data_IF_972844571504
#
_entry.id   IF_972844571504
#
_cell.length_a   1.000
_cell.length_b   1.000
_cell.length_c   1.000
_cell.angle_alpha   90.00
_cell.angle_beta   90.00
_cell.angle_gamma   90.00
#
_symmetry.space_group_name_H-M   'P 1'
#
loop_
_entity.id
_entity.type
_entity.pdbx_description
1 polymer ?
#
# COMPACT_ATOMS: atom_id res chain seq x y z
N UNK A 1 -18.75 -33.94 14.13
CA UNK A 1 -17.82 -32.93 13.35
C UNK A 1 -18.35 -32.81 11.79
N UNK A 2 -17.96 -31.43 11.91
CA UNK A 2 -18.28 -31.17 10.32
C UNK A 2 -17.07 -31.42 9.26
N UNK A 3 -16.20 -31.66 9.69
CA UNK A 3 -15.12 -31.99 8.81
C UNK A 3 -15.29 -33.95 8.64
N UNK A 4 -15.74 -34.70 9.73
CA UNK A 4 -16.15 -36.24 9.51
C UNK A 4 -17.05 -35.96 8.37
N UNK A 5 -18.10 -34.64 8.41
CA UNK A 5 -19.13 -35.52 7.32
C UNK A 5 -19.14 -35.10 5.90
N UNK A 6 -17.87 -34.14 6.08
CA UNK A 6 -17.03 -33.79 4.53
C UNK A 6 -16.61 -34.89 3.97
N UNK A 7 -15.54 -35.17 4.95
CA UNK A 7 -14.77 -36.21 4.25
C UNK A 7 -15.59 -37.59 3.95
N UNK A 8 -16.58 -37.93 4.69
CA UNK A 8 -17.29 -38.95 4.25
C UNK A 8 -18.37 -38.99 2.87
N UNK A 9 -18.38 -37.40 2.48
CA UNK A 9 -18.77 -37.34 1.06
C UNK A 9 -17.45 -37.25 -0.20
N UNK A 10 -16.44 -37.93 0.52
CA UNK A 10 -15.18 -37.94 -0.55
C UNK A 10 -14.50 -36.75 -1.00
N UNK A 11 -14.50 -35.55 -0.31
CA UNK A 11 -13.79 -34.35 -0.25
C UNK A 11 -12.39 -34.45 1.01
N UNK A 12 -11.35 -34.74 0.02
CA UNK A 12 -10.32 -34.73 1.20
C UNK A 12 -9.34 -33.44 0.93
N UNK A 13 -9.15 -32.59 -0.34
CA UNK A 13 -8.37 -31.57 -0.09
C UNK A 13 -8.78 -30.54 0.17
N UNK A 14 -9.02 -30.31 1.54
CA UNK A 14 -10.33 -28.72 2.25
C UNK A 14 -9.36 -28.34 3.14
N UNK A 15 -9.25 -27.37 3.78
CA UNK A 15 -9.04 -26.23 4.98
C UNK A 15 -9.99 -26.02 5.43
N UNK A 16 -10.55 -26.12 7.26
CA UNK A 16 -11.29 -25.47 7.97
C UNK A 16 -10.69 -24.33 8.59
N UNK A 17 -11.35 -23.51 8.48
CA UNK A 17 -10.61 -21.87 8.67
C UNK A 17 -11.74 -21.56 9.78
N UNK A 18 -11.76 -21.61 10.89
CA UNK A 18 -12.74 -20.90 11.95
C UNK A 18 -12.87 -19.76 12.23
N UNK A 19 -13.96 -19.23 11.72
CA UNK A 19 -13.94 -17.47 12.11
C UNK A 19 -15.01 -17.36 13.19
N UNK A 20 -14.68 -15.91 13.53
CA UNK A 20 -15.43 -15.53 14.75
C UNK A 20 -17.13 -15.23 14.25
N UNK A 21 -17.48 -16.34 15.46
CA UNK A 21 -19.52 -16.64 15.55
C UNK A 21 -19.76 -14.49 15.69
N UNK A 22 -21.10 -14.69 15.33
CA UNK A 22 -21.50 -13.32 16.09
C UNK A 22 -23.70 -13.87 16.37
N UNK A 23 -23.27 -13.01 17.26
CA UNK A 23 -25.18 -13.24 17.73
C UNK A 23 -24.83 -14.37 18.66
N UNK A 24 -26.29 -15.02 19.21
CA UNK A 24 -26.72 -15.74 20.24
C UNK A 24 -27.02 -17.10 19.94
N UNK A 25 -26.79 -18.23 20.69
CA UNK A 25 -27.09 -19.55 19.93
C UNK A 25 -27.49 -20.17 21.11
N UNK A 26 -27.93 -21.46 21.02
CA UNK A 26 -28.33 -22.36 22.20
C UNK A 26 -27.59 -23.52 21.56
N UNK A 27 -26.49 -24.07 22.46
CA UNK A 27 -25.66 -24.84 22.28
C UNK A 27 -25.51 -26.10 23.50
N UNK A 28 -26.35 -27.39 23.05
CA UNK A 28 -26.49 -28.45 23.89
C UNK A 28 -27.68 -27.77 25.28
N UNK A 29 -28.40 -26.55 25.13
CA UNK A 29 -29.66 -26.33 26.21
C UNK A 29 -28.68 -24.83 27.16
N UNK A 30 -27.31 -24.61 26.40
CA UNK A 30 -27.05 -23.94 27.03
C UNK A 30 -27.00 -22.51 25.61
N UNK A 31 -27.73 -20.85 26.25
CA UNK A 31 -27.51 -19.97 25.83
C UNK A 31 -25.85 -19.39 25.83
N UNK A 32 -25.29 -19.51 24.38
CA UNK A 32 -23.95 -18.71 24.73
C UNK A 32 -23.84 -17.61 23.51
N UNK A 33 -23.29 -16.58 23.76
CA UNK A 33 -23.96 -15.06 23.24
C UNK A 33 -22.40 -14.79 23.17
N UNK A 34 -22.31 -14.43 21.44
CA UNK A 34 -21.00 -14.40 20.68
C UNK A 34 -20.98 -12.42 20.80
N UNK A 35 -20.59 -11.72 21.23
CA UNK A 35 -20.19 -10.36 21.08
C UNK A 35 -19.14 -10.24 20.24
N UNK A 36 -19.21 -10.13 19.20
CA UNK A 36 -18.64 -9.93 17.80
C UNK A 36 -19.20 -9.28 16.63
N UNK A 37 -18.55 -8.00 16.39
CA UNK A 37 -18.83 -7.21 15.35
C UNK A 37 -18.76 -8.09 13.57
N UNK A 38 -19.31 -7.41 12.86
CA UNK A 38 -19.03 -7.99 11.55
C UNK A 38 -17.74 -7.75 10.88
N UNK A 39 -16.84 -6.54 11.17
CA UNK A 39 -15.64 -5.71 11.07
C UNK A 39 -14.42 -6.95 11.26
N UNK A 40 -14.59 -7.72 12.82
CA UNK A 40 -13.97 -8.73 13.04
C UNK A 40 -13.88 -9.56 12.41
N UNK A 41 -14.98 -10.54 11.86
CA UNK A 41 -15.29 -11.54 10.82
C UNK A 41 -14.44 -11.29 9.75
N UNK A 42 -14.80 -9.62 9.41
CA UNK A 42 -14.23 -9.51 7.81
C UNK A 42 -12.59 -9.49 7.83
N UNK A 43 -12.16 -8.73 8.98
CA UNK A 43 -10.98 -9.38 9.67
C UNK A 43 -10.01 -10.43 9.73
N UNK A 44 -10.97 -11.07 10.54
CA UNK A 44 -10.50 -12.38 10.06
C UNK A 44 -9.87 -13.59 8.62
N UNK A 45 -11.00 -13.19 7.87
CA UNK A 45 -11.16 -13.40 6.82
C UNK A 45 -10.10 -12.57 5.91
N UNK A 46 -9.85 -11.63 5.98
CA UNK A 46 -8.90 -10.55 5.65
C UNK A 46 -7.40 -11.32 5.68
N UNK A 47 -7.13 -10.86 7.15
CA UNK A 47 -5.75 -11.24 7.03
C UNK A 47 -5.77 -12.91 6.98
N UNK A 48 -6.40 -13.94 6.69
CA UNK A 48 -5.87 -15.44 6.13
C UNK A 48 -6.35 -14.74 4.89
N UNK A 49 -6.62 -14.21 3.89
CA UNK A 49 -6.12 -14.04 2.64
C UNK A 49 -4.90 -13.48 2.64
N UNK A 50 -4.37 -12.64 3.32
CA UNK A 50 -3.34 -12.09 2.78
C UNK A 50 -1.84 -13.10 3.75
N UNK A 51 -2.35 -14.01 4.95
CA UNK A 51 -1.06 -14.90 5.09
C UNK A 51 -1.09 -15.97 3.80
N UNK A 52 -1.90 -16.26 3.48
CA UNK A 52 -1.83 -17.18 2.37
C UNK A 52 -1.48 -17.20 1.15
N UNK A 53 -2.01 -15.81 0.54
CA UNK A 53 -1.37 -14.62 -0.38
C UNK A 53 -1.92 -15.97 -1.79
N UNK A 54 -2.82 -16.09 -1.96
CA UNK A 54 -3.33 -17.00 -3.42
C UNK A 54 -3.32 -15.58 -4.28
N UNK A 55 -2.90 -16.87 -5.45
CA UNK A 55 -2.96 -15.59 -6.59
C UNK A 55 -4.24 -15.46 -7.39
N UNK A 56 -5.63 -16.07 -6.91
CA UNK A 56 -6.54 -16.19 -7.71
C UNK A 56 -7.77 -16.53 -6.49
N UNK A 57 -8.93 -15.87 -6.26
CA UNK A 57 -9.74 -16.55 -5.37
C UNK A 57 -11.30 -16.78 -6.13
N UNK A 58 -11.78 -17.59 -6.01
CA UNK A 58 -13.05 -17.57 -6.04
C UNK A 58 -14.08 -18.01 -4.54
N UNK A 59 -15.16 -16.77 -4.80
CA UNK A 59 -15.84 -17.10 -3.27
C UNK A 59 -17.06 -17.24 -3.72
N UNK A 60 -17.66 -18.37 -2.85
CA UNK A 60 -18.97 -19.04 -3.41
C UNK A 60 -19.62 -18.30 -1.98
N UNK A 61 -20.39 -17.77 -2.71
CA UNK A 61 -21.72 -17.26 -1.63
C UNK A 61 -23.44 -17.66 -1.20
N UNK A 62 -22.97 -18.98 -2.12
CA UNK A 62 -24.20 -19.70 -2.23
C UNK A 62 -24.99 -20.54 -1.22
N UNK A 63 -23.96 -20.48 -0.49
CA UNK A 63 -24.14 -20.89 0.87
C UNK A 63 -23.86 -20.60 1.93
N UNK A 64 -24.22 -19.99 3.13
CA UNK A 64 -23.98 -19.42 4.40
C UNK A 64 -25.18 -18.28 5.05
N UNK A 65 -24.75 -18.01 6.50
CA UNK A 65 -25.97 -16.48 6.86
C UNK A 65 -25.06 -15.73 6.04
N UNK A 66 -26.05 -14.18 6.05
CA UNK A 66 -25.71 -13.37 5.03
C UNK A 66 -25.11 -12.35 5.77
N UNK A 67 -24.82 -12.73 6.73
CA UNK A 67 -23.34 -11.28 8.08
C UNK A 67 -22.38 -12.32 7.51
N UNK A 68 -21.88 -13.29 6.96
CA UNK A 68 -20.57 -13.94 6.90
C UNK A 68 -20.27 -14.07 5.33
N UNK A 69 -21.18 -13.86 5.15
CA UNK A 69 -21.64 -13.66 3.18
C UNK A 69 -20.72 -12.51 2.90
N UNK A 70 -21.67 -11.64 3.58
CA UNK A 70 -21.23 -9.57 3.02
C UNK A 70 -19.83 -9.72 3.52
N UNK A 71 -19.11 -10.40 5.05
CA UNK A 71 -18.22 -10.32 5.67
C UNK A 71 -16.95 -10.72 4.32
N UNK A 72 -16.97 -12.05 4.02
CA UNK A 72 -16.31 -12.55 3.05
C UNK A 72 -16.38 -11.64 1.80
N UNK A 73 -16.93 -11.28 1.24
CA UNK A 73 -17.04 -10.85 0.34
C UNK A 73 -16.63 -8.85 0.46
N UNK A 74 -16.54 -8.17 1.18
CA UNK A 74 -15.39 -7.45 2.00
C UNK A 74 -14.41 -7.57 1.75
N UNK A 75 -13.89 -9.13 2.94
CA UNK A 75 -12.81 -9.18 2.76
C UNK A 75 -11.73 -9.60 1.60
N UNK A 76 -12.56 -10.25 0.25
CA UNK A 76 -12.09 -10.66 -0.94
C UNK A 76 -11.78 -9.56 -1.50
N UNK A 77 -12.43 -8.00 -1.67
CA UNK A 77 -12.70 -6.61 -2.02
C UNK A 77 -11.03 -6.10 -1.30
N UNK A 78 -11.20 -6.19 -0.01
CA UNK A 78 -9.85 -5.62 0.70
C UNK A 78 -8.93 -6.30 0.16
N UNK A 79 -8.87 -7.54 -0.01
CA UNK A 79 -7.66 -8.54 -0.54
C UNK A 79 -6.93 -8.27 -1.87
N UNK A 80 -8.07 -8.02 -2.62
CA UNK A 80 -8.02 -7.65 -4.04
C UNK A 80 -7.54 -6.21 -4.07
N UNK A 81 -7.59 -5.16 -3.23
CA UNK A 81 -7.14 -4.04 -3.52
C UNK A 81 -5.86 -3.98 -3.09
N UNK A 82 -5.45 -4.59 -2.12
CA UNK A 82 -4.47 -4.74 -1.67
C UNK A 82 -3.19 -5.56 -2.26
N UNK A 83 -3.40 -6.78 -3.01
CA UNK A 83 -2.89 -7.36 -4.41
C UNK A 83 -2.76 -6.36 -5.48
N UNK A 84 -3.75 -5.44 -6.17
CA UNK A 84 -3.81 -4.72 -6.61
C UNK A 84 -2.45 -3.33 -6.56
N UNK A 85 -2.54 -2.94 -5.16
CA UNK A 85 -1.96 -1.87 -4.62
C UNK A 85 -0.21 -2.28 -4.87
N UNK A 86 0.31 -3.12 -4.31
CA UNK A 86 1.34 -3.89 -4.45
C UNK A 86 1.86 -3.91 -6.03
N UNK A 87 1.24 -4.00 -7.27
CA UNK A 87 1.90 -4.08 -8.58
C UNK A 87 1.54 -2.40 -9.43
N UNK A 88 0.96 -1.18 -8.16
CA UNK A 88 0.34 -0.47 -8.89
C UNK A 88 1.01 0.73 -9.65
N UNK A 89 2.72 0.41 -9.42
CA UNK A 89 3.78 0.71 -10.42
C UNK A 89 4.64 0.55 -11.16
N UNK A 90 4.49 -0.95 -11.13
CA UNK A 90 4.72 -1.67 -12.21
C UNK A 90 4.96 -1.65 -13.62
N UNK A 91 5.98 -1.43 -14.38
CA UNK A 91 6.23 -0.81 -15.74
C UNK A 91 5.36 -2.05 -16.93
N UNK A 92 5.26 -3.20 -16.16
CA UNK A 92 4.96 -4.12 -17.14
C UNK A 92 3.65 -4.36 -16.63
N UNK A 93 2.69 -5.01 -17.48
CA UNK A 93 0.82 -5.12 -17.75
C UNK A 93 1.35 -6.99 -16.74
N UNK A 94 1.52 -7.16 -15.90
CA UNK A 94 1.22 -8.55 -14.84
C UNK A 94 0.10 -9.01 -15.20
N UNK A 95 0.07 -10.39 -14.95
CA UNK A 95 -1.01 -11.45 -14.88
C UNK A 95 -1.75 -10.72 -13.09
N UNK A 96 -2.69 -9.69 -13.76
CA UNK A 96 -3.45 -9.54 -12.78
C UNK A 96 -4.22 -10.35 -11.66
N UNK A 97 -4.40 -10.03 -10.21
CA UNK A 97 -5.27 -10.54 -9.51
C UNK A 97 -6.25 -10.76 -9.96
N UNK A 98 -7.18 -12.00 -9.81
CA UNK A 98 -8.72 -12.19 -10.37
C UNK A 98 -9.16 -12.56 -8.92
N UNK A 99 -10.19 -12.18 -9.05
CA UNK A 99 -11.62 -12.78 -7.69
C UNK A 99 -12.92 -12.81 -8.79
N UNK A 100 -13.53 -13.86 -8.26
CA UNK A 100 -14.58 -13.99 -9.08
C UNK A 100 -15.41 -14.56 -7.70
N UNK A 101 -16.69 -13.83 -7.86
CA UNK A 101 -17.87 -14.64 -7.17
C UNK A 101 -18.69 -15.27 -7.59
N UNK A 102 -19.11 -16.63 -6.81
CA UNK A 102 -19.45 -17.78 -7.57
C UNK A 102 -20.92 -18.23 -6.63
N UNK A 103 -21.60 -18.13 -7.51
CA UNK A 103 -23.63 -18.53 -6.88
C UNK A 103 -23.87 -19.56 -7.55
N UNK A 104 -24.59 -20.39 -6.61
CA UNK A 104 -26.23 -21.44 -7.09
C UNK A 104 -27.64 -20.79 -7.09
N UNK A 105 -28.62 -20.87 -7.53
CA UNK A 105 -29.86 -20.93 -7.53
C UNK A 105 -29.88 -22.19 -5.83
N UNK A 106 -30.94 -21.70 -5.11
CA UNK A 106 -31.32 -22.90 -4.36
C UNK A 106 -32.08 -24.21 -4.69
N UNK A 107 -31.03 -25.20 -4.31
CA UNK A 107 -31.34 -26.59 -4.67
C UNK A 107 -32.46 -27.20 -3.95
N UNK A 108 -33.44 -27.65 -5.09
CA UNK A 108 -34.36 -28.49 -4.99
C UNK A 108 -34.33 -29.94 -5.27
N UNK A 109 -35.54 -30.65 -4.18
CA UNK A 109 -35.39 -32.26 -4.49
C UNK A 109 -35.77 -32.33 -5.68
N UNK A 110 -35.35 -33.19 -6.43
CA UNK A 110 -35.47 -33.84 -7.95
C UNK A 110 -34.33 -33.15 -8.74
N UNK A 111 -33.32 -32.25 -8.36
CA UNK A 111 -32.60 -31.11 -9.35
C UNK A 111 -31.27 -32.08 -9.50
N UNK A 112 -31.03 -32.48 -10.54
CA UNK A 112 -29.92 -33.33 -10.49
C UNK A 112 -28.53 -32.38 -11.52
N UNK A 113 -28.86 -31.19 -11.95
CA UNK A 113 -28.21 -30.20 -12.26
C UNK A 113 -28.11 -28.98 -12.03
N UNK A 114 -27.06 -28.47 -11.17
CA UNK A 114 -27.26 -26.08 -11.16
C UNK A 114 -26.14 -26.09 -11.59
N UNK A 115 -26.68 -24.71 -12.57
CA UNK A 115 -25.54 -23.89 -12.90
C UNK A 115 -25.05 -22.95 -11.26
N UNK A 116 -23.46 -22.95 -12.05
CA UNK A 116 -22.72 -22.16 -10.88
C UNK A 116 -22.48 -20.83 -11.69
N UNK A 117 -23.30 -19.58 -11.66
CA UNK A 117 -22.81 -18.26 -12.21
C UNK A 117 -21.61 -17.58 -11.65
N UNK A 118 -20.49 -17.28 -12.25
CA UNK A 118 -19.24 -16.31 -11.93
C UNK A 118 -19.46 -15.14 -12.20
N UNK A 119 -19.33 -14.48 -11.38
CA UNK A 119 -19.03 -12.69 -11.50
C UNK A 119 -18.17 -12.66 -10.68
N UNK A 120 -17.18 -11.81 -12.40
CA UNK A 120 -15.63 -10.99 -11.79
C UNK A 120 -16.16 -9.68 -11.17
N UNK A 121 -15.61 -9.45 -9.62
CA UNK A 121 -14.95 -8.72 -8.47
C UNK A 121 -14.40 -7.94 -9.03
N UNK A 122 -14.85 -7.19 -9.82
CA UNK A 122 -13.95 -5.46 -10.51
C UNK A 122 -13.39 -4.89 -9.43
N UNK A 123 -12.62 -4.37 -8.29
CA UNK A 123 -11.99 -3.52 -7.90
C UNK A 123 -11.06 -3.13 -8.28
N UNK A 124 -10.90 -1.39 -8.51
CA UNK A 124 -10.44 -0.20 -8.75
C UNK A 124 -9.30 0.31 -7.52
N UNK A 125 -7.95 0.21 -7.38
CA UNK A 125 -7.27 0.48 -6.57
C UNK A 125 -6.72 1.38 -7.00
N UNK A 126 -6.74 2.81 -6.19
CA UNK A 126 -6.39 4.25 -6.90
C UNK A 126 -5.20 4.67 -6.13
N UNK A 127 -4.13 5.24 -6.66
CA UNK A 127 -2.86 5.59 -6.48
C UNK A 127 -3.54 6.82 -5.00
N UNK A 128 -3.39 6.62 -3.60
CA UNK A 128 -3.98 7.25 -2.74
C UNK A 128 -2.87 6.89 -1.71
N UNK A 129 -2.82 7.78 -0.86
CA UNK A 129 -1.81 6.89 0.42
C UNK A 129 -3.10 6.70 1.27
N UNK A 130 -2.85 5.28 1.86
CA UNK A 130 -3.76 4.98 2.87
C UNK A 130 -3.44 5.75 4.17
N UNK A 131 -4.74 6.03 4.81
CA UNK A 131 -4.57 6.82 6.32
C UNK A 131 -4.13 5.24 7.80
N UNK A 132 -3.06 5.19 7.16
CA UNK A 132 -2.88 3.79 7.90
C UNK A 132 -2.02 4.14 9.48
N UNK A 133 -2.86 3.67 10.39
CA UNK A 133 -1.97 4.15 12.01
C UNK A 133 -2.62 2.40 12.84
N UNK A 134 -1.16 1.90 13.04
CA UNK A 134 -1.38 0.75 13.80
C UNK A 134 -1.76 0.85 15.13
N UNK A 135 -1.64 1.93 15.52
CA UNK A 135 -2.32 2.28 17.15
C UNK A 135 -4.05 2.37 17.14
N UNK A 136 -4.25 2.95 16.03
CA UNK A 136 -5.90 3.18 16.07
C UNK A 136 -6.45 1.99 15.12
N UNK A 137 -6.41 1.08 15.45
CA UNK A 137 -6.84 0.01 14.76
C UNK A 137 -8.63 -0.90 15.43
N UNK A 138 -8.83 0.00 16.23
CA UNK A 138 -10.34 -0.44 17.22
C UNK A 138 -11.52 0.24 16.46
N UNK A 139 -12.75 0.10 16.61
CA UNK A 139 -13.70 0.99 16.50
C UNK A 139 -14.01 1.85 17.15
N UNK A 140 -13.89 2.85 16.72
CA UNK A 140 -14.70 3.95 17.27
C UNK A 140 -15.36 3.94 18.49
N UNK A 141 -16.10 2.99 18.46
CA UNK A 141 -17.37 2.67 19.91
C UNK A 141 -17.08 2.05 20.68
N UNK A 142 -15.48 1.48 20.56
CA UNK A 142 -14.72 0.23 21.63
C UNK A 142 -14.93 1.30 23.01
N UNK A 143 -15.42 0.64 23.70
CA UNK A 143 -15.04 0.47 25.12
C UNK A 143 -13.62 1.02 25.81
N UNK A 144 -13.82 1.60 26.86
CA UNK A 144 -12.55 1.93 27.59
C UNK A 144 -11.30 0.28 28.13
N UNK A 145 -12.44 -0.41 28.59
CA UNK A 145 -11.47 -1.54 28.50
C UNK A 145 -10.85 -2.35 27.31
N UNK A 146 -11.46 -2.24 26.49
CA UNK A 146 -10.70 -3.06 25.43
C UNK A 146 -9.71 -2.40 24.71
N UNK A 147 -9.54 -0.80 24.55
CA UNK A 147 -9.09 0.25 24.29
C UNK A 147 -7.48 -0.27 25.24
N UNK A 148 -7.66 -0.14 27.12
CA UNK A 148 -7.04 -0.81 27.81
C UNK A 148 -6.15 -1.91 27.56
N UNK A 149 -6.85 -2.98 26.85
CA UNK A 149 -6.36 -4.40 26.68
C UNK A 149 -5.74 -4.36 25.31
N UNK A 150 -6.15 -3.55 24.71
CA UNK A 150 -5.01 -3.17 23.39
C UNK A 150 -3.99 -3.26 23.23
N UNK A 151 -4.13 -1.64 23.97
CA UNK A 151 -2.95 -0.91 24.89
C UNK A 151 -1.84 -1.84 25.16
N UNK A 152 -2.11 -2.48 26.29
CA UNK A 152 -1.22 -3.73 26.79
C UNK A 152 -0.91 -4.57 26.16
N UNK A 153 -1.53 -5.41 24.95
CA UNK A 153 -1.20 -6.55 24.06
C UNK A 153 -0.23 -5.38 23.44
N UNK A 154 -0.43 -3.93 22.51
CA UNK A 154 0.26 -3.07 21.72
C UNK A 154 1.46 -2.88 22.29
N UNK A 155 1.96 -2.98 23.52
CA UNK A 155 3.25 -2.68 24.26
C UNK A 155 4.31 -4.08 24.09
N UNK A 156 3.86 -5.10 24.28
CA UNK A 156 4.50 -6.82 23.55
C UNK A 156 5.33 -6.86 22.45
N UNK A 157 4.30 -5.54 21.59
CA UNK A 157 4.23 -5.67 19.99
C UNK A 157 5.20 -3.88 19.82
N UNK A 158 5.98 -3.33 20.14
CA UNK A 158 6.41 -1.77 20.10
C UNK A 158 7.06 -1.73 19.33
N UNK A 159 8.29 -3.44 19.08
CA UNK A 159 9.18 -3.49 18.53
C UNK A 159 8.64 -3.33 16.89
N UNK A 160 7.96 -4.25 16.10
CA UNK A 160 7.41 -3.49 15.27
C UNK A 160 6.49 -2.97 14.66
N UNK A 161 5.73 -2.60 15.36
CA UNK A 161 5.34 -0.87 15.79
C UNK A 161 6.07 0.14 15.03
N UNK A 162 7.39 0.02 15.57
CA UNK A 162 7.93 1.01 15.31
C UNK A 162 8.42 0.89 13.74
N UNK A 163 8.88 -0.36 13.35
CA UNK A 163 9.28 -0.60 12.06
C UNK A 163 7.91 -0.36 10.77
N UNK A 164 6.83 -0.48 11.51
CA UNK A 164 5.62 -0.02 10.64
C UNK A 164 5.88 1.32 10.58
N UNK A 165 5.62 2.05 11.90
CA UNK A 165 6.17 3.85 11.53
C UNK A 165 7.18 4.29 10.77
N UNK A 166 8.07 3.43 10.96
CA UNK A 166 9.25 3.72 9.87
C UNK A 166 8.87 3.69 8.15
N UNK A 167 8.49 2.69 7.94
CA UNK A 167 7.55 2.01 6.84
C UNK A 167 6.93 3.10 6.11
N UNK A 168 5.94 3.41 7.02
CA UNK A 168 4.84 4.62 6.93
C UNK A 168 5.18 5.51 6.53
N UNK A 169 6.68 6.47 7.03
CA UNK A 169 6.88 7.68 7.12
C UNK A 169 7.68 7.25 5.78
N UNK A 170 8.33 6.58 5.40
CA UNK A 170 9.51 6.00 3.82
C UNK A 170 8.10 6.26 2.65
N UNK A 171 7.19 5.71 3.14
CA UNK A 171 6.34 5.36 2.13
C UNK A 171 6.05 6.86 1.84
N UNK A 172 5.10 7.78 3.04
CA UNK A 172 5.22 9.23 2.29
C UNK A 172 5.53 10.03 1.58
N UNK A 173 6.93 9.66 2.00
CA UNK A 173 7.96 10.35 1.13
C UNK A 173 8.34 9.63 -0.41
N UNK A 174 8.11 8.29 -0.74
CA UNK A 174 8.19 7.63 -2.03
C UNK A 174 6.85 7.93 -2.47
N UNK A 175 5.35 8.07 -2.08
CA UNK A 175 4.10 8.75 -2.32
C UNK A 175 3.96 10.21 -3.09
N UNK A 176 4.86 10.89 -2.10
CA UNK A 176 4.46 12.25 -2.49
C UNK A 176 5.55 12.93 -3.52
N UNK A 177 6.96 11.77 -3.74
CA UNK A 177 7.65 12.25 -4.53
C UNK A 177 7.16 11.92 -5.89
N UNK A 178 6.52 10.95 -6.17
CA UNK A 178 5.74 10.70 -7.39
C UNK A 178 4.37 11.56 -7.53
N UNK A 179 3.72 12.02 -6.50
CA UNK A 179 2.29 12.80 -6.87
C UNK A 179 3.04 13.93 -6.81
N UNK A 180 4.11 14.99 -6.33
CA UNK A 180 4.66 15.95 -6.66
C UNK A 180 5.71 15.93 -7.65
N UNK A 181 5.77 14.88 -8.85
CA UNK A 181 6.89 14.99 -9.75
C UNK A 181 8.43 14.98 -9.53
N UNK A 182 8.84 14.26 -8.15
CA UNK A 182 10.41 14.46 -7.92
C UNK A 182 10.55 13.45 -7.57
N UNK A 183 11.00 12.51 -9.20
CA UNK A 183 11.20 11.81 -9.49
C UNK A 183 12.56 10.98 -9.24
N UNK A 184 13.81 12.41 -9.05
CA UNK A 184 15.34 12.21 -8.73
C UNK A 184 15.65 11.81 -6.65
N UNK A 185 14.24 11.81 -6.47
CA UNK A 185 14.11 11.60 -5.18
C UNK A 185 13.95 10.04 -4.76
N UNK A 186 13.67 9.00 -6.16
CA UNK A 186 14.51 7.43 -5.92
C UNK A 186 15.59 7.27 -6.49
N UNK A 187 15.99 8.08 -6.64
CA UNK A 187 17.84 7.65 -7.20
C UNK A 187 19.00 7.97 -5.35
N UNK A 188 18.06 8.78 -4.72
CA UNK A 188 18.98 9.79 -3.69
C UNK A 188 18.61 9.36 -2.77
N UNK A 189 19.88 8.10 -2.26
CA UNK A 189 19.90 6.87 -1.05
C UNK A 189 19.23 8.22 0.39
N UNK A 190 19.55 8.85 0.52
CA UNK A 190 19.21 9.93 1.46
C UNK A 190 18.30 10.35 2.22
N UNK A 191 17.71 10.48 0.94
CA UNK A 191 16.28 10.93 0.88
C UNK A 191 15.56 9.78 0.83
N UNK A 192 15.91 8.77 0.29
CA UNK A 192 14.88 7.77 -0.18
C UNK A 192 15.51 6.03 -0.13
N UNK A 193 15.27 5.05 1.14
CA UNK A 193 16.08 4.18 1.31
C UNK A 193 15.28 2.87 0.69
N UNK A 194 14.25 2.50 1.16
CA UNK A 194 13.35 1.41 0.63
C UNK A 194 13.55 0.10 1.46
N UNK A 195 14.78 0.47 2.80
CA UNK A 195 15.93 -1.02 2.65
C UNK A 195 14.62 -2.30 3.65
N UNK A 196 14.15 -1.62 4.34
CA UNK A 196 12.97 -2.56 5.20
C UNK A 196 12.40 -3.55 5.02
N UNK A 197 12.43 -4.48 5.59
CA UNK A 197 11.90 -6.02 5.60
C UNK A 197 10.58 -6.20 5.59
N UNK A 198 10.08 -6.24 3.95
CA UNK A 198 8.30 -5.62 4.50
C UNK A 198 7.44 -7.17 5.13
N UNK A 199 7.84 -8.23 4.93
CA UNK A 199 7.84 -9.25 4.94
C UNK A 199 7.52 -9.57 6.66
N UNK A 200 8.75 -9.27 7.35
CA UNK A 200 8.50 -8.84 8.75
C UNK A 200 7.97 -8.36 9.44
N UNK A 201 7.99 -6.71 8.78
CA UNK A 201 6.68 -5.82 8.96
C UNK A 201 5.09 -6.51 8.88
N UNK A 202 5.01 -7.33 8.23
CA UNK A 202 3.66 -7.67 7.73
C UNK A 202 3.77 -9.15 8.53
N UNK A 203 4.68 -9.88 8.79
CA UNK A 203 4.23 -11.17 9.62
C UNK A 203 3.90 -10.69 11.34
N UNK A 204 4.97 -9.66 11.78
CA UNK A 204 4.63 -8.76 12.81
C UNK A 204 3.37 -8.46 13.01
N UNK A 205 2.44 -7.00 11.77
CA UNK A 205 1.68 -6.67 11.96
C UNK A 205 0.03 -8.31 11.84
N UNK A 206 0.14 -9.34 10.80
CA UNK A 206 -0.40 -10.48 11.26
C UNK A 206 -0.91 -10.89 12.43
N UNK A 207 0.55 -11.27 13.34
CA UNK A 207 1.08 -11.88 14.81
C UNK A 207 -0.01 -10.74 16.00
N UNK A 208 0.12 -9.66 15.76
CA UNK A 208 -0.35 -8.67 16.75
C UNK A 208 -1.60 -8.64 16.41
N UNK A 209 -2.55 -8.75 15.28
CA UNK A 209 -4.10 -9.19 15.15
C UNK A 209 -4.70 -10.14 15.26
N UNK A 210 -3.84 -11.26 15.15
CA UNK A 210 -4.35 -12.85 15.61
C UNK A 210 -3.83 -12.19 17.22
N UNK A 211 -3.22 -11.63 17.94
CA UNK A 211 -3.65 -11.52 19.26
C UNK A 211 -5.05 -10.69 19.73
N UNK A 212 -4.97 -10.06 18.93
CA UNK A 212 -6.28 -9.10 19.08
C UNK A 212 -7.45 -9.42 18.90
N UNK A 213 -7.52 -10.31 17.74
CA UNK A 213 -8.65 -11.15 17.51
C UNK A 213 -9.28 -12.78 18.80
N UNK A 214 -7.95 -12.63 19.90
CA UNK A 214 -8.22 -14.14 20.84
C UNK A 214 -9.29 -13.22 21.36
N UNK A 215 -10.43 -14.54 21.84
CA UNK A 215 -11.60 -13.89 22.43
C UNK A 215 -11.37 -14.17 23.84
N UNK A 216 -11.99 -13.47 24.63
CA UNK A 216 -12.37 -13.51 25.96
C UNK A 216 -13.62 -14.67 26.31
N UNK A 217 -13.71 -15.53 27.12
CA UNK A 217 -14.92 -16.26 27.11
C UNK A 217 -14.95 -16.78 28.57
N UNK A 218 -16.41 -16.07 29.00
CA UNK A 218 -16.55 -16.29 30.53
C UNK A 218 -17.34 -17.77 30.68
N UNK A 219 -17.36 -18.38 29.85
CA UNK A 219 -18.72 -19.22 29.72
C UNK A 219 -20.07 -19.18 29.34
N UNK A 220 -20.28 -17.79 28.80
CA UNK A 220 -21.45 -17.78 28.64
C UNK A 220 -21.74 -16.52 27.55
N UNK A 221 -20.67 -15.38 27.55
CA UNK A 221 -20.59 -14.64 26.78
C UNK A 221 -19.19 -14.53 26.31
N UNK A 222 -18.35 -15.03 24.72
CA UNK A 222 -17.94 -14.93 24.05
C UNK A 222 -17.79 -13.67 23.67
N UNK A 223 -16.27 -12.96 24.08
CA UNK A 223 -16.47 -11.10 23.61
C UNK A 223 -14.72 -11.66 22.71
N UNK A 224 -14.44 -10.33 22.09
CA UNK A 224 -13.04 -9.82 21.35
C UNK A 224 -13.21 -8.18 21.36
N UNK A 225 -11.79 -8.00 21.29
CA UNK A 225 -11.75 -6.58 21.06
C UNK A 225 -12.18 -5.86 19.72
N UNK A 226 -13.01 -5.06 19.14
CA UNK A 226 -13.67 -4.90 18.34
C UNK A 226 -12.31 -4.23 17.16
N UNK A 227 -12.17 -4.75 15.87
CA UNK A 227 -11.59 -4.09 15.41
C UNK A 227 -12.18 -3.43 14.09
N UNK A 228 -11.49 -2.19 13.34
CA UNK A 228 -12.31 -1.52 12.10
C UNK A 228 -11.31 -2.50 11.28
N UNK A 229 -12.28 -2.71 10.53
CA UNK A 229 -11.95 -3.44 8.90
C UNK A 229 -11.27 -2.53 8.44
N UNK A 230 -11.69 -0.96 8.02
CA UNK A 230 -11.17 -0.41 7.52
C UNK A 230 -9.58 0.46 7.89
N UNK A 231 -9.43 -0.15 9.06
CA UNK A 231 -7.98 0.83 9.63
C UNK A 231 -7.54 -0.66 9.42
N UNK A 232 -7.79 -1.89 10.02
CA UNK A 232 -6.44 -2.80 9.65
C UNK A 232 -6.31 -2.62 8.33
N UNK A 233 -7.35 -2.42 6.88
CA UNK A 233 -7.14 -2.59 5.49
C UNK A 233 -5.84 -1.83 5.31
N UNK A 234 -6.23 -0.41 5.44
CA UNK A 234 -5.42 0.53 5.63
C UNK A 234 -3.94 0.41 6.03
N UNK A 235 -3.43 -0.60 7.21
CA UNK A 235 -2.49 -0.84 7.58
C UNK A 235 -1.51 -2.09 6.37
N UNK A 236 -2.30 -2.49 5.64
CA UNK A 236 -2.06 -3.38 4.85
C UNK A 236 -1.87 -2.87 3.40
N UNK A 237 -2.99 -1.78 3.09
CA UNK A 237 -2.92 -1.09 2.08
C UNK A 237 -1.37 -0.42 1.71
N UNK A 238 -0.59 0.20 3.09
CA UNK A 238 0.24 0.46 3.56
C UNK A 238 1.61 -0.09 3.09
N UNK A 239 1.29 -1.29 3.63
CA UNK A 239 2.99 -2.42 3.01
C UNK A 239 2.97 -2.98 1.85
N UNK A 240 1.31 -2.68 0.94
CA UNK A 240 1.41 -3.21 -0.33
C UNK A 240 2.21 -2.04 -1.15
N UNK A 241 1.69 -1.05 -0.83
CA UNK A 241 2.28 0.14 -1.51
C UNK A 241 3.96 0.69 -1.13
N UNK A 242 3.95 0.10 -0.20
CA UNK A 242 5.57 0.22 -0.04
C UNK A 242 6.29 -0.74 -0.69
N UNK A 243 6.05 -2.31 -0.73
CA UNK A 243 6.19 -3.26 -0.99
C UNK A 243 6.57 -2.85 -3.03
N UNK A 244 5.47 -2.53 -3.83
CA UNK A 244 5.07 -1.60 -4.78
C UNK A 244 6.25 -0.60 -5.05
N UNK A 245 6.61 0.34 -4.21
CA UNK A 245 7.56 1.18 -4.46
C UNK A 245 9.41 0.75 -3.83
N UNK A 246 9.47 -0.39 -3.32
CA UNK A 246 10.82 -1.09 -3.10
C UNK A 246 11.05 -1.62 -4.45
N UNK A 247 9.67 -2.51 -4.88
CA UNK A 247 10.18 -3.13 -6.12
C UNK A 247 10.66 -2.51 -7.61
N UNK A 248 9.71 -1.25 -7.45
CA UNK A 248 10.03 0.24 -8.50
C UNK A 248 11.37 0.58 -8.34
N UNK A 249 11.53 0.44 -7.40
CA UNK A 249 13.18 1.26 -6.50
C UNK A 249 13.77 0.58 -7.22
N UNK A 250 13.63 -0.70 -6.94
CA UNK A 250 15.10 -1.98 -7.16
C UNK A 250 15.01 -1.89 -8.74
N UNK A 251 13.84 -1.76 -9.56
CA UNK A 251 14.20 -2.02 -11.22
C UNK A 251 14.70 -0.60 -11.80
N UNK A 252 15.17 0.38 -11.32
CA UNK A 252 15.87 2.00 -11.40
C UNK A 252 16.91 1.36 -11.84
N UNK A 253 17.49 1.84 -12.65
CA UNK A 253 19.28 2.21 -13.43
C UNK A 253 19.65 3.63 -12.52
N UNK A 254 20.63 3.90 -13.29
CA UNK A 254 21.37 5.51 -12.73
C UNK A 254 20.49 6.38 -13.35
N UNK A 255 20.83 7.93 -12.48
CA UNK A 255 20.06 8.76 -12.59
C UNK A 255 20.21 9.57 -14.10
N UNK A 256 20.47 9.09 -14.95
CA UNK A 256 20.38 10.30 -16.66
C UNK A 256 19.43 10.43 -16.76
N UNK A 257 18.89 11.74 -17.16
CA UNK A 257 17.77 12.17 -18.21
C UNK A 257 17.13 11.38 -19.01
N UNK A 258 17.86 10.45 -20.05
CA UNK A 258 17.44 9.21 -20.51
C UNK A 258 16.32 8.33 -20.16
N UNK A 259 16.80 7.92 -18.64
CA UNK A 259 16.68 6.96 -17.47
C UNK A 259 14.94 7.82 -16.34
N UNK A 260 15.07 8.60 -16.40
CA UNK A 260 14.11 9.86 -15.45
C UNK A 260 13.28 9.71 -16.59
N UNK A 261 13.37 10.49 -17.96
CA UNK A 261 12.31 10.22 -18.94
C UNK A 261 11.62 8.83 -18.88
N UNK A 262 11.91 8.11 -19.31
CA UNK A 262 11.64 6.54 -19.83
C UNK A 262 11.09 6.35 -18.60
N UNK A 263 10.89 6.03 -17.34
CA UNK A 263 10.71 5.63 -16.16
C UNK A 263 9.63 6.27 -15.68
N UNK A 264 9.75 8.01 -15.46
CA UNK A 264 8.63 7.94 -14.82
C UNK A 264 7.87 8.78 -15.96
N UNK A 265 7.59 9.28 -17.16
CA UNK A 265 6.73 8.90 -17.91
C UNK A 265 6.26 7.85 -18.04
N UNK A 266 6.42 7.22 -18.32
CA UNK A 266 6.05 5.60 -18.65
C UNK A 266 4.85 5.63 -17.41
N UNK A 267 5.20 6.05 -16.01
CA UNK A 267 4.42 6.19 -14.79
C UNK A 267 3.31 6.55 -14.63
N UNK A 268 3.74 8.06 -14.95
CA UNK A 268 2.22 9.40 -15.05
C UNK A 268 1.43 8.52 -15.61
N UNK A 269 1.97 8.14 -17.27
CA UNK A 269 0.72 7.77 -17.93
C UNK A 269 -0.08 6.44 -17.59
N UNK A 270 -0.03 5.94 -16.56
CA UNK A 270 -0.89 5.07 -15.97
C UNK A 270 -1.69 5.46 -15.41
N UNK A 271 -3.10 5.27 -15.60
CA UNK A 271 -4.34 5.68 -15.33
C UNK A 271 -4.45 5.35 -13.41
N UNK A 272 -4.19 4.38 -13.52
CA UNK A 272 -3.86 4.21 -11.78
C UNK A 272 -3.20 5.15 -11.06
N UNK A 273 -2.14 5.39 -11.26
CA UNK A 273 -0.93 6.85 -10.68
C UNK A 273 -2.23 7.85 -11.11
N UNK A 274 -2.72 8.24 -11.97
CA UNK A 274 -3.84 9.68 -12.20
C UNK A 274 -2.68 10.61 -12.36
N UNK A 275 -1.34 10.94 -12.33
CA UNK A 275 -0.88 11.71 -12.31
C UNK A 275 0.25 12.27 -14.12
N UNK A 276 -1.03 12.18 -14.83
CA UNK A 276 -0.72 12.68 -16.52
C UNK A 276 0.12 13.75 -17.22
N UNK A 277 -0.69 14.66 -15.80
CA UNK A 277 0.05 16.48 -15.89
C UNK A 277 1.33 16.19 -15.47
N UNK A 278 1.92 15.72 -14.50
CA UNK A 278 3.47 15.51 -14.15
C UNK A 278 4.40 15.41 -15.43
N UNK A 279 3.39 14.37 -16.33
CA UNK A 279 4.41 14.25 -17.60
C UNK A 279 5.12 15.49 -17.99
N UNK A 280 4.16 16.25 -18.76
CA UNK A 280 4.72 17.32 -19.40
C UNK A 280 5.27 18.20 -19.00
N UNK A 281 5.36 18.62 -17.31
CA UNK A 281 6.17 19.18 -16.31
C UNK A 281 7.61 18.88 -16.36
N UNK A 282 8.12 17.59 -16.30
CA UNK A 282 8.72 16.92 -16.00
C UNK A 282 9.62 16.97 -17.64
N UNK A 283 8.76 16.16 -18.42
CA UNK A 283 9.69 16.39 -20.00
C UNK A 283 10.12 18.04 -20.36
N UNK A 284 9.22 18.95 -19.96
CA UNK A 284 9.98 20.14 -20.48
C UNK A 284 11.14 20.22 -19.56
N UNK A 285 11.35 20.47 -18.45
CA UNK A 285 12.69 20.52 -17.26
C UNK A 285 13.73 19.79 -18.17
N UNK A 286 13.73 18.12 -17.96
CA UNK A 286 14.76 17.48 -18.62
C UNK A 286 15.49 18.24 -20.05
N UNK A 287 14.46 18.79 -21.15
CA UNK A 287 15.00 19.00 -22.19
C UNK A 287 15.18 20.48 -21.81
N UNK A 288 15.16 21.11 -21.04
CA UNK A 288 15.79 22.60 -20.73
C UNK A 288 17.36 22.28 -20.06
N UNK A 289 16.95 21.37 -19.32
CA UNK A 289 18.90 20.79 -19.38
C UNK A 289 19.60 20.30 -20.07
N UNK A 290 19.07 18.92 -21.03
CA UNK A 290 19.53 19.03 -22.10
C UNK A 290 20.19 19.45 -22.86
N UNK A 291 19.61 20.89 -23.43
CA UNK A 291 19.98 22.17 -24.38
C UNK A 291 21.35 22.59 -23.57
N UNK A 292 21.19 22.14 -22.14
CA UNK A 292 22.79 22.96 -21.51
C UNK A 292 24.00 21.99 -21.76
N UNK A 293 23.99 20.67 -22.19
CA UNK A 293 24.52 19.58 -22.03
C UNK A 293 26.13 19.91 -22.90
N UNK A 294 25.92 21.09 -24.08
CA UNK A 294 27.67 21.27 -24.25
C UNK A 294 28.43 22.66 -23.42
N UNK A 295 27.33 23.48 -22.66
CA UNK A 295 28.46 23.91 -21.35
C UNK A 295 28.40 23.46 -20.44
N UNK A 296 27.65 21.98 -19.84
CA UNK A 296 28.42 21.36 -18.81
C UNK A 296 29.86 20.97 -19.28
N UNK A 297 30.40 20.83 -17.86
CA UNK A 297 31.56 20.92 -17.71
C UNK A 297 32.18 20.60 -16.29
N UNK A 298 32.26 19.02 -16.15
CA UNK A 298 32.59 18.62 -14.71
C UNK A 298 31.28 17.88 -14.36
N UNK A 299 31.30 18.16 -12.75
CA UNK A 299 30.00 17.76 -12.23
C UNK A 299 30.04 19.29 -11.55
N UNK A 300 28.70 20.28 -12.35
CA UNK A 300 28.45 21.56 -11.14
C UNK A 300 26.93 21.63 -11.55
N UNK A 301 26.56 22.60 -10.54
CA UNK A 301 25.04 22.87 -9.79
C UNK A 301 24.26 23.76 -11.33
N UNK A 302 23.18 23.63 -11.43
CA UNK A 302 22.50 24.12 -12.63
C UNK A 302 22.49 25.62 -12.58
N UNK A 303 22.40 25.87 -11.23
CA UNK A 303 22.51 27.33 -11.15
C UNK A 303 23.49 28.22 -11.95
N UNK A 304 24.67 27.82 -12.33
CA UNK A 304 25.77 28.20 -12.49
C UNK A 304 25.75 27.96 -14.51
N UNK A 305 25.07 27.15 -14.73
CA UNK A 305 24.74 27.07 -16.72
C UNK A 305 23.73 27.96 -16.63
N UNK A 306 22.48 28.14 -15.85
CA UNK A 306 21.64 29.53 -16.41
C UNK A 306 22.06 30.52 -16.35
N UNK A 307 23.37 31.01 -15.16
CA UNK A 307 24.08 32.22 -14.77
C UNK A 307 24.84 32.40 -16.41
N UNK A 308 25.44 31.21 -16.82
CA UNK A 308 26.42 31.29 -17.90
C UNK A 308 26.01 31.29 -18.96
N UNK A 309 24.60 31.69 -19.18
CA UNK A 309 23.83 31.97 -20.40
C UNK A 309 23.06 33.15 -20.66
N UNK A 310 22.84 34.14 -19.14
CA UNK A 310 22.24 35.25 -19.59
C UNK A 310 23.32 36.31 -19.16
N UNK A 311 23.59 37.22 -20.51
CA UNK A 311 23.97 38.95 -19.83
C UNK A 311 23.54 39.71 -18.70
N UNK A 312 22.92 38.96 -18.52
CA UNK A 312 21.98 39.97 -16.91
C UNK A 312 22.81 39.86 -15.78
N UNK A 313 23.45 40.77 -15.88
CA UNK A 313 24.18 41.58 -14.01
C UNK A 313 23.39 41.25 -13.13
N UNK A 314 21.95 40.42 -13.05
CA UNK A 314 20.93 40.31 -11.73
C UNK A 314 21.36 39.57 -11.17
N UNK A 315 22.06 39.00 -9.91
CA UNK A 315 22.11 38.54 -8.73
C UNK A 315 22.07 37.10 -9.13
N UNK A 316 23.18 36.65 -8.57
CA UNK A 316 22.91 35.40 -8.13
C UNK A 316 22.27 34.60 -6.70
N UNK A 317 20.94 35.45 -6.96
CA UNK A 317 19.85 35.35 -6.30
C UNK A 317 19.26 34.62 -5.95
N UNK A 318 19.10 33.37 -4.68
CA UNK A 318 18.50 32.51 -4.90
C UNK A 318 16.73 32.52 -4.42
N UNK A 319 15.75 31.04 -4.41
CA UNK A 319 14.53 31.09 -4.68
C UNK A 319 14.14 31.68 -3.42
N UNK A 320 13.31 32.51 -3.79
CA UNK A 320 12.41 33.85 -3.31
C UNK A 320 11.87 32.61 -2.01
N UNK A 321 11.16 31.73 -2.33
CA UNK A 321 10.63 30.48 -2.10
C UNK A 321 11.06 29.14 -2.40
N UNK A 322 12.18 28.35 -1.87
CA UNK A 322 13.18 27.44 -2.30
C UNK A 322 11.91 26.10 -2.30
N UNK A 323 10.80 25.94 -1.55
CA UNK A 323 10.10 25.06 -1.30
C UNK A 323 9.12 24.93 -2.54
N UNK A 324 8.54 26.31 -2.71
CA UNK A 324 7.27 26.22 -3.57
C UNK A 324 8.04 25.45 -5.22
N UNK A 325 9.17 26.82 -5.47
CA UNK A 325 10.10 26.49 -6.56
C UNK A 325 10.38 25.04 -6.98
N UNK A 326 11.27 24.44 -5.72
CA UNK A 326 11.34 22.97 -6.00
C UNK A 326 10.18 21.69 -6.79
N UNK A 327 9.24 21.88 -6.29
CA UNK A 327 7.92 21.41 -6.73
C UNK A 327 7.45 21.73 -8.16
N UNK A 328 7.02 23.14 -8.19
CA UNK A 328 7.13 23.61 -9.64
C UNK A 328 8.22 23.59 -10.58
N UNK A 329 9.32 23.13 -10.27
CA UNK A 329 10.32 22.37 -11.41
C UNK A 329 10.68 20.92 -11.20
N UNK A 330 10.17 20.37 -10.83
CA UNK A 330 9.69 18.95 -10.66
C UNK A 330 10.64 18.32 -9.78
N UNK A 331 11.37 19.08 -8.84
CA UNK A 331 12.42 18.81 -8.11
C UNK A 331 13.57 18.91 -8.43
N UNK A 332 13.84 19.68 -9.71
CA UNK A 332 15.30 19.99 -10.12
C UNK A 332 15.76 21.33 -10.19
N UNK A 333 15.11 22.25 -8.83
CA UNK A 333 15.55 23.47 -8.69
C UNK A 333 17.22 23.00 -8.47
N UNK A 334 17.67 25.02 -9.11
CA UNK A 334 18.74 25.28 -9.83
C UNK A 334 19.98 25.25 -8.70
N UNK A 335 19.17 26.04 -7.38
CA UNK A 335 20.36 25.78 -6.73
C UNK A 335 21.13 24.34 -5.47
N UNK A 336 19.99 23.49 -6.03
CA UNK A 336 20.29 22.19 -5.32
C UNK A 336 20.51 20.70 -6.24
N UNK A 337 20.33 21.24 -7.38
CA UNK A 337 20.63 20.25 -8.59
C UNK A 337 21.92 20.40 -9.22
N UNK A 338 22.94 19.32 -8.95
CA UNK A 338 23.98 18.98 -9.50
C UNK A 338 23.74 18.47 -11.07
N UNK A 339 24.63 18.58 -12.22
CA UNK A 339 24.55 17.74 -13.44
C UNK A 339 25.64 17.64 -14.12
N UNK A 340 26.40 16.42 -14.44
CA UNK A 340 27.36 15.88 -15.22
C UNK A 340 27.48 15.26 -16.16
N UNK A 341 28.00 15.28 -16.78
CA UNK A 341 28.52 14.53 -18.46
C UNK A 341 29.12 13.23 -18.13
N UNK A 342 28.63 11.94 -18.55
CA UNK A 342 29.92 10.59 -18.41
C UNK A 342 29.16 9.85 -19.27
N UNK A 343 29.82 9.15 -20.38
CA UNK A 343 29.40 8.53 -21.78
C UNK A 343 28.61 8.85 -22.74
N UNK A 344 28.71 10.49 -22.77
CA UNK A 344 27.32 11.13 -23.91
C UNK A 344 25.89 11.28 -23.06
N UNK A 345 25.75 10.79 -21.77
CA UNK A 345 24.85 10.67 -21.11
C UNK A 345 24.76 11.98 -20.29
N UNK A 346 23.58 12.76 -19.41
CA UNK A 346 23.38 13.43 -18.30
C UNK A 346 22.97 12.66 -17.08
N UNK A 347 23.57 12.94 -16.27
CA UNK A 347 23.55 12.25 -15.12
C UNK A 347 22.93 13.58 -14.21
N UNK A 348 22.15 13.29 -13.11
CA UNK A 348 21.34 14.68 -11.91
C UNK A 348 21.79 14.06 -10.65
N UNK A 349 21.84 14.93 -10.02
CA UNK A 349 21.69 14.65 -8.53
C UNK A 349 21.83 15.75 -7.58
N UNK A 350 21.06 15.48 -6.62
CA UNK A 350 20.91 16.80 -5.44
C UNK A 350 22.50 16.73 -4.67
N UNK A 351 22.90 18.70 -4.54
CA UNK A 351 23.81 18.29 -3.58
C UNK A 351 23.14 18.19 -2.13
N UNK A 352 24.61 17.64 -1.60
CA UNK A 352 24.51 16.56 -0.28
C UNK A 352 24.31 17.74 0.97
N UNK A 353 24.30 19.02 0.73
CA UNK A 353 24.40 19.77 1.91
C UNK A 353 22.27 20.35 1.71
N UNK A 354 22.17 19.98 1.06
CA UNK A 354 20.39 20.10 0.42
C UNK A 354 19.56 18.93 0.66
N UNK A 355 20.06 17.50 1.08
CA UNK A 355 19.23 16.58 0.77
C UNK A 355 18.23 16.33 2.34
N UNK A 356 18.80 17.03 3.33
CA UNK A 356 18.19 17.04 4.01
C UNK A 356 17.03 18.04 4.08
N UNK A 357 16.87 18.64 3.79
CA UNK A 357 15.39 19.83 3.49
C UNK A 357 15.05 19.37 2.44
N UNK A 358 15.38 18.58 1.35
CA UNK A 358 14.43 18.21 0.25
C UNK A 358 13.82 17.47 1.10
N UNK A 359 14.34 15.96 1.82
CA UNK A 359 13.60 14.82 2.38
C UNK A 359 12.13 16.07 3.49
N UNK A 360 12.54 16.85 4.03
CA UNK A 360 11.45 17.62 4.74
C UNK A 360 10.38 17.89 3.76
N UNK A 361 11.03 18.81 2.95
CA UNK A 361 9.76 19.19 1.99
C UNK A 361 8.98 18.10 1.19
N UNK A 362 9.68 17.19 1.08
CA UNK A 362 8.68 15.43 0.27
C UNK A 362 8.12 15.22 1.52
N UNK A 363 8.43 14.96 3.19
CA UNK A 363 7.60 14.77 3.66
C UNK A 363 6.26 15.19 4.42
N UNK A 364 6.42 16.49 4.08
CA UNK A 364 5.44 17.76 4.34
C UNK A 364 5.59 18.58 3.15
N UNK A 365 5.03 18.28 1.78
CA UNK A 365 4.90 19.43 0.56
C UNK A 365 3.83 20.48 0.68
#
# INVERSE_FOLDING_TARGET
DFRGRVERKGLTDFELFLIPAVGEYDVNGVRRRFLTGFDDVAVAIFVRFVRKRPDSLVVDISTGHNVYVVAMVEAARGYATYRELENILQLSEGDGFSVEIASSPPIGKGVSEVGIELHPLSVRAFFLLPTADIDKLLHEEADKEFRKLAGVIGREYSGFKSDFRKLYDELRVAFNAVKYNVPLAFYTQEVLTLDLNVDEVERGVIEFLNKLLESTDDGFVRKRIPLSFRAVSNVFYAIALYRGFKNFKSELSEPSIEEIRRVFLQLYRKKSVGAAVNEYFLDNELRMIEKLKEKIRGKMRLLYLYSAGCEAEGRLGGSSDAKRNFFAHSGLLKECTEVEVKGGKIYLSWTKDRVGEIKKWLKEP
#
